data_IF_606036299859
#
_entry.id   IF_606036299859
#
_cell.length_a   1.000
_cell.length_b   1.000
_cell.length_c   1.000
_cell.angle_alpha   90.00
_cell.angle_beta   90.00
_cell.angle_gamma   90.00
#
_symmetry.space_group_name_H-M   'P 1'
#
loop_
_entity.id
_entity.type
_entity.pdbx_description
1 polymer ?
#
# COMPACT_ATOMS: atom_id res chain seq x y z
N UNK A 1 9.93 20.13 -1.91
CA UNK A 1 8.89 21.16 -2.62
C UNK A 1 7.53 20.24 -1.90
N UNK A 2 6.55 20.62 -0.98
CA UNK A 2 5.67 20.53 -0.40
C UNK A 2 4.30 20.33 -1.59
N UNK A 3 4.49 18.57 -1.16
CA UNK A 3 3.53 17.87 -2.37
C UNK A 3 2.12 18.37 -1.48
N UNK A 4 1.59 20.09 -1.74
CA UNK A 4 0.95 19.98 -1.15
C UNK A 4 -0.71 19.97 -1.46
N UNK A 5 -0.76 19.85 -3.19
CA UNK A 5 -1.47 19.31 -4.15
C UNK A 5 -2.11 17.94 -4.15
N UNK A 6 -1.30 16.74 -3.93
CA UNK A 6 -1.62 15.87 -3.52
C UNK A 6 -2.68 15.12 -2.06
N UNK A 7 -3.45 16.70 -1.70
CA UNK A 7 -4.21 16.31 -0.11
C UNK A 7 -5.18 17.25 -0.13
N UNK A 8 -5.91 17.18 0.47
CA UNK A 8 -7.07 18.29 0.41
C UNK A 8 -6.81 18.94 1.26
N UNK A 9 -6.86 20.52 1.33
CA UNK A 9 -6.82 21.39 2.06
C UNK A 9 -6.77 21.38 3.32
N UNK A 10 -8.06 20.89 4.25
CA UNK A 10 -8.45 20.29 5.25
C UNK A 10 -9.04 19.13 5.73
N UNK A 11 -8.43 18.31 4.97
CA UNK A 11 -8.72 16.76 5.02
C UNK A 11 -9.93 16.62 4.42
N UNK A 12 -10.11 15.42 4.68
CA UNK A 12 -11.45 14.93 3.84
C UNK A 12 -12.69 15.15 4.94
N UNK A 13 -13.82 16.24 3.52
CA UNK A 13 -14.53 17.19 3.77
C UNK A 13 -15.66 15.60 4.69
N UNK A 14 -16.05 15.87 5.49
CA UNK A 14 -16.94 14.90 6.42
C UNK A 14 -18.04 14.15 6.17
N UNK A 15 -18.54 15.00 4.66
CA UNK A 15 -19.88 14.62 4.08
C UNK A 15 -19.34 13.45 2.65
N UNK A 16 -17.70 13.51 2.68
CA UNK A 16 -17.65 12.00 1.90
C UNK A 16 -16.59 10.99 2.55
N UNK A 17 -17.74 10.24 2.98
CA UNK A 17 -17.72 8.52 4.04
C UNK A 17 -17.49 7.87 3.12
N UNK A 18 -16.91 6.90 3.66
CA UNK A 18 -16.96 5.25 2.80
C UNK A 18 -18.48 4.91 3.25
N UNK A 19 -18.83 3.74 2.06
CA UNK A 19 -19.98 2.84 2.60
C UNK A 19 -20.19 2.03 3.75
N UNK A 20 -21.06 2.28 4.54
CA UNK A 20 -21.37 1.73 5.90
C UNK A 20 -21.04 -0.01 5.85
N UNK A 21 -21.10 -0.78 5.11
CA UNK A 21 -21.02 -2.62 4.88
C UNK A 21 -20.30 -1.95 3.45
N UNK A 22 -19.48 -3.88 3.55
CA UNK A 22 -19.18 -4.33 2.19
C UNK A 22 -20.38 -4.08 0.84
N UNK A 23 -19.96 -4.19 -0.30
CA UNK A 23 -20.85 -4.79 -1.37
C UNK A 23 -20.55 -5.81 -1.87
N UNK A 24 -21.21 -6.90 -1.31
CA UNK A 24 -20.55 -8.30 -1.82
C UNK A 24 -21.09 -8.43 -3.45
N UNK A 25 -19.95 -9.11 -3.96
CA UNK A 25 -20.01 -9.71 -5.23
C UNK A 25 -19.89 -8.46 -6.71
N UNK A 26 -19.39 -8.83 -7.34
CA UNK A 26 -19.02 -8.27 -8.86
C UNK A 26 -20.28 -7.66 -9.79
N UNK A 27 -21.24 -8.66 -9.35
CA UNK A 27 -22.86 -7.83 -9.93
C UNK A 27 -23.73 -6.79 -8.88
N UNK A 28 -23.77 -7.06 -7.82
CA UNK A 28 -24.48 -5.51 -7.11
C UNK A 28 -23.14 -4.68 -6.83
N UNK A 29 -22.00 -5.08 -6.62
CA UNK A 29 -20.65 -3.81 -7.28
C UNK A 29 -21.01 -2.62 -8.09
N UNK A 30 -20.71 -4.03 -9.30
CA UNK A 30 -21.19 -3.13 -10.41
C UNK A 30 -22.32 -2.13 -11.11
N UNK A 31 -23.61 -2.63 -10.34
CA UNK A 31 -24.83 -2.32 -10.16
C UNK A 31 -24.74 -0.89 -9.50
N UNK A 32 -23.80 -0.87 -8.57
CA UNK A 32 -24.19 0.02 -7.25
C UNK A 32 -23.16 1.55 -7.28
N UNK A 33 -21.86 1.15 -8.58
CA UNK A 33 -21.31 2.27 -8.87
C UNK A 33 -21.82 2.89 -10.49
N UNK A 34 -22.13 2.15 -11.25
CA UNK A 34 -22.55 2.88 -12.94
C UNK A 34 -22.87 3.76 -12.87
N UNK A 35 -23.88 4.53 -11.83
CA UNK A 35 -24.17 6.39 -11.73
C UNK A 35 -23.10 7.28 -11.48
N UNK A 36 -22.20 6.75 -10.59
CA UNK A 36 -21.01 7.14 -10.34
C UNK A 36 -20.31 7.52 -11.69
N UNK A 37 -20.33 6.66 -12.44
CA UNK A 37 -19.05 6.37 -13.81
C UNK A 37 -19.80 7.51 -15.13
N UNK A 38 -21.42 7.25 -15.22
CA UNK A 38 -21.84 7.80 -16.15
C UNK A 38 -21.80 9.58 -15.95
N UNK A 39 -21.95 9.71 -14.94
CA UNK A 39 -21.36 11.70 -14.13
C UNK A 39 -20.22 12.05 -14.29
N UNK A 40 -19.69 11.08 -13.92
CA UNK A 40 -17.76 11.16 -14.35
C UNK A 40 -17.39 11.43 -16.00
N UNK A 41 -18.06 10.78 -16.68
CA UNK A 41 -17.99 10.49 -18.36
C UNK A 41 -18.93 11.75 -18.80
N UNK A 42 -20.05 12.48 -17.95
CA UNK A 42 -20.38 13.81 -18.31
C UNK A 42 -19.79 14.81 -18.04
N UNK A 43 -19.18 14.74 -16.89
CA UNK A 43 -18.92 16.01 -15.86
C UNK A 43 -17.44 16.11 -15.77
N UNK A 44 -16.00 15.46 -16.23
CA UNK A 44 -15.07 15.28 -15.92
C UNK A 44 -14.45 16.01 -17.49
N UNK A 45 -14.93 15.93 -18.39
CA UNK A 45 -14.12 16.65 -19.43
C UNK A 45 -14.40 18.24 -19.71
N UNK A 46 -13.51 19.18 -19.53
CA UNK A 46 -14.51 20.49 -19.89
C UNK A 46 -15.13 20.26 -21.44
N UNK A 47 -16.10 20.43 -21.84
CA UNK A 47 -17.32 21.04 -22.82
C UNK A 47 -16.45 22.02 -23.96
N UNK A 48 -15.32 23.14 -23.40
CA UNK A 48 -14.97 23.65 -24.32
C UNK A 48 -13.43 24.05 -24.06
N UNK A 49 -12.77 23.58 -25.25
CA UNK A 49 -11.20 23.91 -25.18
C UNK A 49 -10.04 25.54 -25.34
N UNK A 50 -11.38 26.21 -24.02
CA UNK A 50 -11.44 28.01 -23.99
C UNK A 50 -10.17 27.94 -22.92
N UNK A 51 -9.29 28.36 -23.07
CA UNK A 51 -7.84 28.86 -22.19
C UNK A 51 -8.69 30.00 -20.80
N UNK A 52 -9.62 28.80 -20.23
CA UNK A 52 -9.50 28.96 -18.69
C UNK A 52 -8.42 28.62 -17.89
N UNK A 53 -7.64 28.95 -16.67
CA UNK A 53 -6.80 28.53 -16.05
C UNK A 53 -6.92 27.19 -15.42
N UNK A 54 -6.10 26.28 -16.08
CA UNK A 54 -5.77 24.78 -16.01
C UNK A 54 -6.00 24.52 -14.54
N UNK A 55 -7.46 23.85 -13.84
CA UNK A 55 -7.61 23.66 -12.70
C UNK A 55 -7.48 22.09 -12.66
N UNK A 56 -5.89 22.01 -11.54
CA UNK A 56 -5.26 20.98 -11.50
C UNK A 56 -5.75 20.00 -11.53
N UNK A 57 -5.50 18.95 -11.98
CA UNK A 57 -6.36 17.68 -12.51
C UNK A 57 -7.00 17.47 -11.09
N UNK A 58 -6.72 16.90 -10.09
CA UNK A 58 -6.65 16.68 -8.57
C UNK A 58 -7.88 17.45 -8.10
N UNK A 59 -7.75 18.73 -7.70
CA UNK A 59 -8.64 19.68 -7.38
C UNK A 59 -9.82 19.74 -8.72
N UNK A 60 -10.06 19.05 -9.75
CA UNK A 60 -11.23 18.64 -10.27
C UNK A 60 -11.82 17.75 -10.12
N UNK A 61 -10.99 16.58 -10.10
CA UNK A 61 -11.37 15.11 -9.42
C UNK A 61 -11.88 15.05 -7.49
N UNK A 62 -11.37 16.38 -7.04
CA UNK A 62 -12.27 16.43 -5.43
C UNK A 62 -13.03 17.47 -5.50
N UNK A 63 -13.99 17.79 -6.74
CA UNK A 63 -14.69 18.74 -6.87
C UNK A 63 -16.20 17.89 -7.48
N UNK A 64 -15.35 16.88 -8.23
CA UNK A 64 -16.88 15.42 -8.78
C UNK A 64 -16.61 15.04 -7.95
N UNK A 65 -16.09 14.39 -6.51
CA UNK A 65 -16.75 13.65 -4.99
C UNK A 65 -17.55 15.03 -4.56
N UNK A 66 -16.85 16.01 -3.94
CA UNK A 66 -17.86 16.68 -3.21
C UNK A 66 -19.53 16.82 -3.87
N UNK A 67 -19.39 17.16 -5.54
CA UNK A 67 -20.35 17.57 -6.08
C UNK A 67 -21.33 16.00 -6.24
N UNK A 68 -21.01 15.01 -6.04
CA UNK A 68 -21.61 13.54 -6.00
C UNK A 68 -22.13 13.23 -4.40
N UNK A 69 -21.18 13.41 -3.39
CA UNK A 69 -21.67 12.78 -1.96
C UNK A 69 -22.83 14.28 -1.66
N UNK A 70 -22.86 15.63 -2.14
CA UNK A 70 -23.57 16.75 -1.85
C UNK A 70 -24.85 16.25 -2.81
N UNK A 71 -24.74 15.64 -3.45
CA UNK A 71 -26.00 15.43 -4.68
C UNK A 71 -27.10 15.09 -4.41
N UNK A 72 -28.44 15.37 -4.50
CA UNK A 72 -29.97 15.18 -4.00
C UNK A 72 -29.59 13.45 -4.68
N UNK A 73 -30.61 12.65 -4.37
CA UNK A 73 -30.75 11.33 -4.60
C UNK A 73 -31.31 11.06 -5.74
N UNK A 74 -32.51 11.86 -5.98
CA UNK A 74 -33.19 11.97 -7.22
C UNK A 74 -32.57 12.18 -8.79
N UNK A 75 -31.30 13.23 -8.06
CA UNK A 75 -30.35 13.17 -9.20
C UNK A 75 -29.24 12.19 -9.51
N UNK A 76 -28.83 11.42 -8.44
CA UNK A 76 -27.84 10.07 -8.54
C UNK A 76 -28.64 8.90 -8.92
N UNK A 77 -30.38 8.59 -8.58
CA UNK A 77 -30.82 7.83 -9.85
C UNK A 77 -30.89 8.26 -10.92
N UNK A 78 -30.69 9.60 -11.45
CA UNK A 78 -31.46 9.65 -12.38
C UNK A 78 -30.30 8.90 -13.35
N UNK A 79 -28.96 9.27 -12.75
CA UNK A 79 -27.53 9.12 -13.20
C UNK A 79 -27.14 7.42 -13.42
N UNK A 80 -27.97 6.57 -12.35
CA UNK A 80 -28.23 5.25 -12.43
C UNK A 80 -28.77 4.39 -13.52
N UNK A 81 -30.25 5.12 -13.41
CA UNK A 81 -30.97 4.46 -14.54
C UNK A 81 -30.12 4.26 -15.85
N UNK A 82 -29.79 5.44 -16.20
CA UNK A 82 -29.11 5.32 -17.49
C UNK A 82 -26.98 4.85 -17.75
N UNK A 83 -26.98 4.38 -16.98
CA UNK A 83 -25.01 3.56 -16.68
C UNK A 83 -24.88 2.29 -17.36
N UNK A 84 -23.65 1.98 -18.21
CA UNK A 84 -23.51 0.84 -18.24
C UNK A 84 -22.23 0.38 -17.17
N UNK A 85 -21.74 -0.94 -17.19
CA UNK A 85 -20.97 -1.56 -16.16
C UNK A 85 -19.62 -1.24 -16.68
N UNK A 86 -18.19 -0.78 -16.35
CA UNK A 86 -17.22 -1.20 -16.36
C UNK A 86 -15.79 -0.76 -15.39
N UNK A 87 -14.68 -1.59 -15.73
CA UNK A 87 -13.65 -2.08 -14.72
C UNK A 87 -12.03 -1.62 -14.53
N UNK A 88 -11.02 -0.79 -13.88
CA UNK A 88 -9.87 -1.05 -13.31
C UNK A 88 -9.18 -0.42 -12.40
N UNK A 89 -8.14 0.04 -12.06
CA UNK A 89 -6.94 -0.50 -10.84
C UNK A 89 -5.53 0.66 -10.60
N UNK A 90 -5.21 0.32 -8.96
CA UNK A 90 -3.84 0.71 -8.70
C UNK A 90 -3.22 0.95 -7.16
N UNK A 91 -2.12 1.40 -6.63
CA UNK A 91 -1.65 1.09 -4.69
C UNK A 91 -0.79 2.52 -4.46
N UNK A 92 -0.46 2.21 -3.41
CA UNK A 92 0.70 3.13 -2.12
C UNK A 92 0.52 2.70 -0.66
N UNK A 93 2.01 3.69 0.17
CA UNK A 93 2.46 2.85 1.61
C UNK A 93 2.68 4.10 2.24
N UNK A 94 2.95 4.00 3.59
CA UNK A 94 3.57 4.90 5.09
C UNK A 94 4.66 5.98 5.86
N UNK A 95 4.37 7.06 6.36
CA UNK A 95 5.46 8.18 6.75
C UNK A 95 4.43 9.00 7.62
N UNK A 96 5.67 10.31 8.26
CA UNK A 96 7.04 10.37 8.32
C UNK A 96 7.58 9.03 9.15
N UNK A 97 8.45 8.80 8.54
CA UNK A 97 9.80 8.37 9.27
C UNK A 97 10.71 8.62 10.36
N UNK A 98 11.24 8.33 11.35
CA UNK A 98 12.14 8.28 12.79
C UNK A 98 13.27 8.54 12.17
N UNK A 99 14.39 8.66 12.29
CA UNK A 99 16.01 8.44 12.31
C UNK A 99 16.24 6.85 12.64
N UNK A 100 15.58 6.63 13.76
CA UNK A 100 15.47 5.31 14.36
C UNK A 100 14.66 4.21 13.43
N UNK A 101 13.39 4.29 13.11
CA UNK A 101 12.16 4.07 11.95
C UNK A 101 12.88 4.32 10.19
N UNK A 102 14.06 4.90 10.38
CA UNK A 102 14.32 4.99 8.97
C UNK A 102 15.94 3.82 8.64
N UNK A 103 16.33 3.54 10.08
CA UNK A 103 17.31 2.43 9.94
C UNK A 103 16.69 1.08 9.84
N UNK A 104 15.27 0.99 10.97
CA UNK A 104 15.09 -0.45 10.49
C UNK A 104 13.89 -0.78 9.49
N UNK A 105 13.36 0.75 8.42
CA UNK A 105 13.04 0.40 7.18
C UNK A 105 14.12 -0.13 6.44
N UNK A 106 15.46 0.40 6.59
CA UNK A 106 16.70 0.40 5.47
C UNK A 106 17.08 -1.60 5.65
N UNK A 107 16.71 -1.55 6.64
CA UNK A 107 16.74 -3.61 6.84
C UNK A 107 16.04 -4.31 6.48
N UNK A 108 14.18 -3.36 6.72
CA UNK A 108 13.17 -4.43 5.85
C UNK A 108 13.14 -4.28 4.52
N UNK A 109 14.08 -2.80 4.12
CA UNK A 109 14.06 -2.99 2.14
C UNK A 109 14.92 -4.30 2.19
N UNK A 110 16.34 -4.06 2.50
CA UNK A 110 17.15 -5.15 2.40
C UNK A 110 16.73 -6.45 2.67
N UNK A 111 15.95 -7.04 3.38
CA UNK A 111 14.92 -8.26 2.81
C UNK A 111 14.16 -8.26 2.28
N UNK A 112 14.19 -7.70 1.08
CA UNK A 112 12.83 -7.77 -0.11
C UNK A 112 13.69 -8.08 -1.63
N UNK A 113 15.43 -8.35 -0.85
CA UNK A 113 16.30 -9.05 -2.06
C UNK A 113 16.19 -10.83 -1.42
N UNK A 114 16.46 -11.15 -2.96
CA UNK A 114 16.48 -12.88 -3.00
C UNK A 114 17.59 -13.38 -2.18
N UNK A 115 19.09 -12.30 -2.05
CA UNK A 115 20.35 -12.94 -1.77
C UNK A 115 20.55 -14.22 -2.21
N UNK A 116 20.37 -14.71 -3.74
CA UNK A 116 21.08 -15.77 -4.43
C UNK A 116 22.09 -15.34 -5.55
N UNK A 117 22.42 -13.95 -5.58
CA UNK A 117 23.21 -13.77 -6.88
C UNK A 117 22.78 -11.79 -7.48
N UNK A 118 23.29 -11.82 -8.27
CA UNK A 118 22.96 -10.14 -8.87
C UNK A 118 20.99 -9.98 -9.48
N UNK A 119 20.36 -11.09 -9.06
CA UNK A 119 19.18 -11.16 -9.68
C UNK A 119 19.06 -10.00 -8.69
N UNK A 120 17.58 -9.62 -8.94
CA UNK A 120 16.77 -8.06 -8.75
C UNK A 120 15.81 -8.07 -6.66
N UNK A 121 15.29 -7.21 -6.89
CA UNK A 121 14.24 -7.43 -5.52
C UNK A 121 13.47 -8.44 -5.66
N UNK A 122 12.90 -8.93 -4.42
CA UNK A 122 11.67 -10.11 -4.50
C UNK A 122 10.39 -9.30 -5.14
N UNK A 123 10.02 -8.64 -5.64
CA UNK A 123 9.36 -8.03 -6.44
C UNK A 123 9.81 -7.61 -8.22
N UNK A 124 9.63 -8.22 -8.87
CA UNK A 124 10.87 -8.03 -10.26
C UNK A 124 10.29 -6.64 -11.35
N UNK A 125 9.93 -5.82 -10.59
CA UNK A 125 9.99 -4.26 -11.14
C UNK A 125 10.57 -3.67 -10.26
N UNK A 126 11.47 -3.50 -9.92
CA UNK A 126 12.33 -2.52 -9.15
C UNK A 126 12.02 -2.13 -7.91
N UNK A 127 12.58 -1.25 -7.07
CA UNK A 127 12.08 -0.40 -6.18
C UNK A 127 11.18 0.36 -6.46
N UNK A 128 9.89 0.58 -7.33
CA UNK A 128 8.85 1.44 -7.52
C UNK A 128 7.38 0.73 -6.64
N UNK A 129 7.55 -0.35 -6.15
CA UNK A 129 6.63 -1.00 -5.16
C UNK A 129 6.48 -0.42 -3.77
N UNK A 130 7.46 0.50 -3.36
CA UNK A 130 7.97 0.83 -1.75
C UNK A 130 7.46 2.40 -1.68
N UNK A 131 6.47 2.60 -1.06
CA UNK A 131 5.83 3.85 -0.94
C UNK A 131 6.16 4.62 0.29
N UNK A 132 5.90 5.64 0.67
CA UNK A 132 6.33 5.87 2.11
C UNK A 132 5.17 7.40 2.36
N UNK A 133 3.93 6.95 3.13
CA UNK A 133 2.90 7.50 3.51
C UNK A 133 3.61 9.25 3.92
N UNK A 134 3.04 10.34 3.58
CA UNK A 134 2.67 11.24 3.82
C UNK A 134 1.24 11.63 4.34
N UNK A 135 0.94 12.08 5.66
CA UNK A 135 -0.34 11.56 6.00
C UNK A 135 -0.52 13.47 6.04
N UNK A 136 -1.91 13.39 6.04
CA UNK A 136 -2.41 14.93 5.18
C UNK A 136 -1.99 15.65 6.76
N UNK A 137 -1.90 17.12 6.50
CA UNK A 137 -1.30 17.78 7.89
C UNK A 137 -2.43 17.64 8.64
N UNK A 138 -3.25 18.22 8.19
CA UNK A 138 -4.67 18.03 8.66
C UNK A 138 -5.45 16.76 8.37
N UNK A 139 -4.79 15.91 8.09
CA UNK A 139 -5.69 14.45 8.80
C UNK A 139 -5.37 13.69 10.09
N UNK A 140 -5.40 12.13 10.23
CA UNK A 140 -5.29 11.55 11.39
C UNK A 140 -3.71 11.30 10.94
N UNK A 141 -2.73 11.56 11.69
CA UNK A 141 -1.48 11.00 12.07
C UNK A 141 -0.91 9.81 13.19
N UNK A 142 -0.02 9.30 13.42
CA UNK A 142 0.35 8.28 11.82
C UNK A 142 -1.52 8.08 11.22
N UNK A 143 -1.20 7.60 10.23
CA UNK A 143 -2.29 6.67 9.84
C UNK A 143 -2.40 5.11 9.77
N UNK A 144 -3.60 5.15 10.13
CA UNK A 144 -3.62 4.12 10.99
C UNK A 144 -4.48 2.83 9.80
N UNK A 145 -3.94 1.15 10.00
CA UNK A 145 -4.98 0.81 9.26
C UNK A 145 -6.65 0.64 9.05
N UNK A 146 -7.43 1.28 9.67
CA UNK A 146 -8.85 1.75 9.91
C UNK A 146 -8.92 3.36 8.72
N UNK A 147 -7.48 4.24 8.56
CA UNK A 147 -7.64 5.34 7.31
C UNK A 147 -6.73 4.78 6.53
N UNK A 148 -6.45 3.89 6.21
CA UNK A 148 -5.53 3.38 5.07
C UNK A 148 -6.20 3.68 3.65
N UNK A 149 -7.09 3.11 3.18
CA UNK A 149 -7.91 2.91 2.06
C UNK A 149 -8.63 5.03 1.69
N UNK A 150 -8.84 5.30 3.23
CA UNK A 150 -9.53 6.54 2.56
C UNK A 150 -8.07 7.55 2.57
N UNK A 151 -7.00 7.23 3.59
CA UNK A 151 -5.88 7.98 2.81
C UNK A 151 -5.23 7.79 1.95
N UNK A 152 -5.41 6.34 1.08
CA UNK A 152 -4.67 6.09 -0.14
C UNK A 152 -5.50 6.51 -1.14
N UNK A 153 -6.96 6.24 -1.56
CA UNK A 153 -7.64 6.95 -2.68
C UNK A 153 -8.66 8.03 -2.35
N UNK A 154 -9.23 8.42 -1.54
CA UNK A 154 -9.51 9.45 -1.07
C UNK A 154 -9.26 10.82 -1.15
N UNK A 155 -8.03 10.92 -0.41
CA UNK A 155 -7.47 12.31 -0.21
C UNK A 155 -6.78 12.63 -1.79
N UNK A 156 -5.96 11.62 -2.48
CA UNK A 156 -5.75 12.03 -3.96
C UNK A 156 -6.77 11.74 -4.64
N UNK A 157 -8.32 11.43 -4.09
CA UNK A 157 -8.87 11.45 -5.05
C UNK A 157 -8.76 10.63 -6.75
N UNK A 158 -8.55 9.11 -6.53
CA UNK A 158 -7.79 8.40 -7.24
C UNK A 158 -9.00 7.40 -7.48
N UNK A 159 -9.44 7.72 -8.68
CA UNK A 159 -10.65 7.13 -9.30
C UNK A 159 -10.40 5.56 -10.43
N UNK A 160 -8.88 5.55 -10.19
CA UNK A 160 -8.64 4.70 -10.61
C UNK A 160 -8.84 3.12 -9.65
N UNK A 161 -9.46 3.47 -8.47
CA UNK A 161 -9.23 2.76 -7.17
C UNK A 161 -10.55 2.82 -6.02
N UNK A 162 -11.01 4.26 -5.79
CA UNK A 162 -12.07 4.57 -5.09
C UNK A 162 -13.33 4.80 -6.77
N UNK A 163 -14.41 4.56 -6.06
CA UNK A 163 -15.73 4.92 -6.99
C UNK A 163 -16.98 5.33 -5.93
N UNK A 164 -18.28 6.07 -5.80
CA UNK A 164 -18.79 6.07 -5.44
C UNK A 164 -20.04 5.35 -5.86
N UNK A 165 -21.22 5.18 -4.61
CA UNK A 165 -22.06 4.02 -4.53
C UNK A 165 -23.29 5.51 -4.83
N UNK A 166 -24.92 4.64 -5.32
CA UNK A 166 -26.03 5.64 -5.64
C UNK A 166 -26.45 6.42 -4.48
N UNK A 167 -25.94 6.02 -3.67
CA UNK A 167 -25.95 6.81 -2.31
C UNK A 167 -25.08 8.13 -1.66
N UNK A 168 -24.10 8.36 -2.89
CA UNK A 168 -22.78 9.06 -2.45
C UNK A 168 -22.09 8.70 -1.21
N UNK A 169 -21.36 7.45 -0.96
CA UNK A 169 -20.54 6.84 -0.13
C UNK A 169 -19.58 6.46 -0.96
N UNK A 170 -18.39 6.09 -0.13
CA UNK A 170 -17.11 5.72 -1.11
C UNK A 170 -16.88 4.19 -0.98
N UNK A 171 -17.12 3.41 -2.02
CA UNK A 171 -16.37 1.67 -2.08
C UNK A 171 -14.67 1.87 -2.84
N UNK A 172 -14.39 1.24 -2.57
CA UNK A 172 -13.00 0.36 -3.44
C UNK A 172 -13.14 -0.40 -4.27
N UNK A 173 -11.78 -0.35 -4.98
CA UNK A 173 -12.39 -1.34 -6.13
C UNK A 173 -11.51 -2.66 -5.70
N UNK A 174 -12.36 -4.40 -5.71
CA UNK A 174 -11.68 -5.30 -5.17
C UNK A 174 -10.02 -5.94 -5.43
N UNK A 175 -9.40 -5.20 -6.71
CA UNK A 175 -8.22 -5.43 -7.01
C UNK A 175 -7.26 -5.32 -6.50
N UNK A 176 -7.01 -4.75 -5.66
CA UNK A 176 -6.23 -4.12 -4.52
C UNK A 176 -6.39 -4.94 -3.13
N UNK A 177 -7.18 -5.45 -2.62
CA UNK A 177 -7.66 -5.73 -1.21
C UNK A 177 -6.72 -5.81 -0.68
N UNK A 178 -5.50 -6.49 -0.96
CA UNK A 178 -4.48 -7.23 -0.33
C UNK A 178 -3.16 -5.95 0.00
N UNK A 179 -2.58 -5.49 1.40
CA UNK A 179 -1.15 -5.18 0.85
C UNK A 179 -0.08 -5.40 2.30
N UNK A 180 0.78 -5.11 2.23
CA UNK A 180 1.80 -5.12 3.67
C UNK A 180 2.23 -3.73 3.79
N UNK A 181 1.74 -3.78 5.21
CA UNK A 181 1.90 -2.33 5.92
C UNK A 181 3.15 -2.80 7.02
N UNK A 182 4.30 -1.61 6.96
CA UNK A 182 5.19 -1.65 8.02
C UNK A 182 4.67 -0.33 8.96
N UNK A 183 3.95 -0.85 9.84
CA UNK A 183 4.03 -0.23 11.16
C UNK A 183 5.13 -0.52 12.51
N UNK A 184 5.07 0.57 13.10
CA UNK A 184 5.70 0.41 14.65
C UNK A 184 6.21 -1.31 15.12
N UNK A 185 5.02 -2.00 14.85
CA UNK A 185 5.21 -3.11 15.03
C UNK A 185 6.18 -3.98 14.18
N UNK A 186 6.02 -3.54 13.18
CA UNK A 186 6.62 -4.77 11.84
C UNK A 186 8.40 -4.03 12.35
N UNK A 187 8.47 -2.43 12.41
CA UNK A 187 9.76 -2.25 13.29
C UNK A 187 10.71 -2.80 14.19
N UNK A 188 9.60 -2.92 15.23
CA UNK A 188 10.35 -3.90 15.98
C UNK A 188 10.62 -4.93 16.05
N UNK A 189 10.00 -6.02 15.20
CA UNK A 189 9.54 -7.76 15.71
C UNK A 189 10.34 -7.96 14.17
N UNK A 190 10.19 -7.18 13.13
CA UNK A 190 10.71 -7.24 12.23
C UNK A 190 9.41 -7.90 11.09
N UNK A 191 8.62 -7.91 11.17
CA UNK A 191 6.96 -8.97 10.64
C UNK A 191 6.17 -8.15 10.09
N UNK A 192 6.19 -7.95 8.65
CA UNK A 192 5.03 -7.04 8.02
C UNK A 192 3.49 -7.35 8.33
N UNK A 193 2.97 -6.67 8.20
CA UNK A 193 1.50 -6.57 8.49
C UNK A 193 0.79 -6.36 7.01
N UNK A 194 0.40 -8.02 6.66
CA UNK A 194 -0.61 -8.40 5.38
C UNK A 194 -1.57 -8.19 5.97
N UNK A 195 -2.55 -7.24 5.70
CA UNK A 195 -3.83 -6.67 5.46
C UNK A 195 -4.27 -6.83 4.34
N UNK A 196 -5.86 -7.19 4.45
CA UNK A 196 -6.84 -7.89 3.40
C UNK A 196 -8.17 -7.08 3.73
N UNK A 197 -8.39 -6.01 2.62
CA UNK A 197 -9.78 -5.06 3.07
C UNK A 197 -10.97 -5.68 2.46
N UNK A 198 -12.17 -5.08 3.04
CA UNK A 198 -13.12 -4.81 2.30
C UNK A 198 -13.64 -4.09 1.97
N UNK A 199 -14.60 -3.94 0.32
CA UNK A 199 -14.26 -2.67 -0.18
C UNK A 199 -15.06 -1.55 0.29
N UNK A 200 -15.68 -1.28 1.45
CA UNK A 200 -15.74 -0.25 2.00
C UNK A 200 -15.08 0.25 2.85
N UNK A 201 -13.58 -0.43 2.62
CA UNK A 201 -12.26 0.34 3.73
C UNK A 201 -12.20 -0.58 4.83
N UNK A 202 -13.24 -1.20 5.38
CA UNK A 202 -12.71 -2.13 6.44
C UNK A 202 -11.73 -3.26 6.62
N UNK A 203 -11.16 -3.50 7.06
CA UNK A 203 -9.88 -4.71 7.75
C UNK A 203 -10.58 -6.04 7.63
N UNK A 204 -10.57 -6.71 6.68
CA UNK A 204 -11.56 -7.89 6.38
C UNK A 204 -10.54 -8.95 7.42
N UNK A 205 -9.14 -8.98 7.32
CA UNK A 205 -8.02 -9.83 7.61
C UNK A 205 -6.75 -9.25 7.60
N UNK A 206 -5.83 -9.65 9.02
CA UNK A 206 -4.80 -9.73 9.31
C UNK A 206 -3.70 -10.48 9.70
N UNK A 207 -2.66 -10.77 9.08
CA UNK A 207 -1.58 -11.93 9.34
C UNK A 207 -0.06 -10.72 9.74
N UNK A 208 0.90 -11.31 10.12
CA UNK A 208 2.41 -10.86 10.37
C UNK A 208 2.77 -11.98 9.93
N UNK A 209 4.00 -11.81 8.43
CA UNK A 209 4.47 -12.20 7.95
C UNK A 209 6.14 -11.70 8.02
N UNK A 210 7.13 -12.39 7.71
CA UNK A 210 8.52 -11.89 7.54
C UNK A 210 8.30 -11.55 6.29
N UNK A 211 9.41 -10.29 6.16
CA UNK A 211 9.39 -10.10 4.25
C UNK A 211 9.73 -11.38 3.15
N UNK A 212 11.06 -12.21 3.92
CA UNK A 212 11.27 -13.02 2.28
C UNK A 212 10.35 -13.80 2.58
N UNK A 213 8.76 -13.96 3.25
CA UNK A 213 7.69 -15.03 2.42
C UNK A 213 6.77 -14.02 1.37
N UNK A 214 7.20 -12.57 1.44
CA UNK A 214 6.28 -12.22 0.79
C UNK A 214 6.19 -11.93 -0.98
N UNK A 215 7.10 -12.57 -1.68
CA UNK A 215 7.17 -13.09 -3.02
C UNK A 215 6.65 -14.49 -2.86
N UNK A 216 6.38 -15.47 -2.47
CA UNK A 216 5.83 -16.86 -2.16
C UNK A 216 4.38 -16.13 -1.76
N UNK A 217 4.08 -14.95 -1.10
CA UNK A 217 2.67 -15.15 -0.60
C UNK A 217 1.86 -13.93 -1.95
N UNK A 218 2.89 -13.03 -2.68
CA UNK A 218 2.77 -12.43 -3.73
C UNK A 218 2.25 -13.30 -5.37
N UNK A 219 3.00 -14.53 -5.18
CA UNK A 219 3.08 -15.49 -6.43
C UNK A 219 1.38 -16.53 -5.87
N UNK A 220 1.22 -16.19 -4.53
CA UNK A 220 -0.23 -16.98 -4.41
C UNK A 220 -1.57 -15.80 -4.49
N UNK A 221 -1.20 -14.96 -4.20
CA UNK A 221 -1.64 -13.96 -4.57
C UNK A 221 -2.58 -12.92 -5.62
N UNK A 222 -1.57 -12.60 -6.43
CA UNK A 222 -1.22 -12.65 -7.96
C UNK A 222 -1.13 -13.95 -8.79
N UNK A 223 -0.61 -14.45 -8.71
CA UNK A 223 0.03 -15.25 -9.36
C UNK A 223 -0.84 -16.39 -9.76
N UNK A 224 -1.34 -16.78 -8.51
CA UNK A 224 -2.56 -17.84 -8.43
C UNK A 224 -3.84 -17.58 -7.73
N UNK A 225 -4.26 -16.00 -8.09
CA UNK A 225 -5.16 -15.43 -7.77
C UNK A 225 -6.16 -15.88 -6.19
N UNK A 226 -5.11 -16.66 -5.44
CA UNK A 226 -5.23 -16.74 -4.24
C UNK A 226 -5.96 -15.64 -3.26
N UNK A 227 -7.19 -15.45 -2.62
CA UNK A 227 -7.62 -14.41 -1.73
C UNK A 227 -6.90 -14.34 -0.34
N UNK A 228 -6.10 -12.91 -0.12
CA UNK A 228 -5.36 -13.00 1.35
C UNK A 228 -5.66 -13.40 2.30
N UNK A 229 -7.25 -13.31 2.86
CA UNK A 229 -7.94 -13.54 3.76
C UNK A 229 -7.72 -15.17 3.79
N UNK A 230 -7.53 -15.81 3.00
CA UNK A 230 -7.75 -17.44 3.13
C UNK A 230 -6.11 -17.60 3.46
N UNK A 231 -5.39 -17.18 2.93
CA UNK A 231 -3.94 -17.07 3.48
C UNK A 231 -4.20 -16.90 4.73
N UNK A 232 -3.92 -15.90 5.18
CA UNK A 232 -4.42 -15.08 6.39
C UNK A 232 -5.01 -16.54 7.35
N UNK A 233 -5.90 -16.84 6.87
CA UNK A 233 -6.95 -17.68 8.17
C UNK A 233 -6.45 -19.27 7.93
N UNK A 234 -5.61 -19.81 6.91
CA UNK A 234 -5.98 -20.94 6.50
C UNK A 234 -4.27 -21.71 6.35
N UNK A 235 -3.42 -20.94 5.80
CA UNK A 235 -2.32 -20.98 5.67
C UNK A 235 -1.34 -21.18 6.60
N UNK A 236 -0.67 -22.10 6.98
CA UNK A 236 0.00 -22.90 7.80
C UNK A 236 1.35 -22.21 8.37
N UNK A 237 2.05 -21.83 7.01
CA UNK A 237 2.76 -20.49 7.19
C UNK A 237 3.01 -19.50 7.92
N UNK A 238 1.75 -18.79 7.46
CA UNK A 238 1.46 -17.66 8.18
C UNK A 238 0.88 -18.06 9.55
N UNK A 239 0.63 -18.88 9.63
CA UNK A 239 0.21 -18.84 11.38
C UNK A 239 1.18 -19.84 12.31
N UNK A 240 2.02 -20.37 11.64
CA UNK A 240 2.92 -21.09 12.69
C UNK A 240 4.13 -20.08 13.44
N UNK A 241 3.63 -20.52 14.36
CA UNK A 241 4.31 -19.33 15.70
C UNK A 241 6.17 -19.67 15.82
N UNK A 242 6.75 -20.92 15.42
CA UNK A 242 7.88 -20.64 15.73
C UNK A 242 8.60 -20.19 14.14
N UNK A 243 8.17 -20.34 13.47
CA UNK A 243 8.62 -19.47 11.80
C UNK A 243 8.51 -17.91 11.79
N UNK A 244 7.21 -17.71 12.53
CA UNK A 244 7.04 -16.49 12.58
C UNK A 244 7.38 -15.37 13.92
N UNK A 245 8.21 -15.98 14.76
CA UNK A 245 8.67 -15.49 15.86
C UNK A 245 9.62 -14.29 15.58
N UNK A 246 9.21 -13.65 16.29
CA UNK A 246 9.66 -12.21 16.03
C UNK A 246 11.34 -11.80 16.94
N UNK A 247 11.75 -11.07 15.68
CA UNK A 247 13.38 -10.42 16.11
C UNK A 247 13.65 -9.29 16.31
N UNK A 248 14.77 -8.95 17.06
CA UNK A 248 15.16 -7.45 17.52
C UNK A 248 15.46 -6.88 16.49
N UNK A 249 14.99 -6.39 15.57
CA UNK A 249 15.53 -5.47 14.07
C UNK A 249 16.41 -4.52 14.75
N UNK A 250 17.08 -3.95 15.98
CA UNK A 250 18.17 -3.22 16.74
C UNK A 250 19.44 -4.55 16.21
N UNK A 251 19.57 -5.26 16.42
CA UNK A 251 21.06 -6.39 15.55
C UNK A 251 21.07 -6.35 14.44
N UNK A 252 22.56 -6.38 14.24
CA UNK A 252 23.20 -6.67 12.82
C UNK A 252 22.39 -7.25 12.10
N UNK A 253 22.05 -6.38 10.82
CA UNK A 253 21.36 -7.63 9.79
C UNK A 253 21.49 -9.14 9.63
N UNK A 254 22.89 -9.12 9.51
CA UNK A 254 23.92 -10.70 9.07
C UNK A 254 23.10 -11.53 10.38
N UNK A 255 23.03 -11.02 11.88
CA UNK A 255 22.55 -11.78 12.97
C UNK A 255 21.31 -12.34 12.45
N UNK A 256 19.98 -11.22 12.30
CA UNK A 256 18.94 -11.27 12.16
C UNK A 256 18.93 -12.27 10.75
N UNK A 257 19.57 -12.37 9.89
CA UNK A 257 19.31 -13.32 8.56
C UNK A 257 19.78 -14.65 9.01
N UNK A 258 20.64 -15.06 9.79
CA UNK A 258 21.02 -16.09 10.31
C UNK A 258 19.84 -16.78 11.17
N UNK A 259 18.86 -16.39 11.54
CA UNK A 259 17.66 -16.82 12.35
C UNK A 259 17.15 -17.56 11.38
N UNK A 260 17.28 -17.03 10.23
CA UNK A 260 15.85 -17.02 9.10
C UNK A 260 16.57 -18.18 7.85
N UNK A 261 18.17 -18.15 8.12
CA UNK A 261 18.60 -19.07 7.51
C UNK A 261 18.01 -20.11 6.19
N UNK A 262 17.32 -20.96 7.12
CA UNK A 262 16.42 -21.93 6.80
C UNK A 262 15.99 -21.60 5.39
N UNK A 263 15.48 -20.42 5.64
CA UNK A 263 14.41 -20.70 4.27
C UNK A 263 14.30 -19.70 2.82
N UNK A 264 15.73 -19.08 3.29
CA UNK A 264 16.25 -18.13 1.95
C UNK A 264 17.55 -18.94 1.88
N UNK A 265 18.20 -19.23 2.22
CA UNK A 265 19.67 -20.32 2.19
C UNK A 265 19.25 -21.45 1.73
N UNK A 266 18.78 -21.95 1.20
CA UNK A 266 18.74 -23.23 0.81
C UNK A 266 19.55 -24.13 0.06
N UNK A 267 20.76 -23.64 -0.50
CA UNK A 267 21.73 -24.08 -0.27
C UNK A 267 22.85 -23.85 0.17
N UNK A 268 22.92 -23.16 1.60
CA UNK A 268 23.88 -22.92 2.56
C UNK A 268 24.92 -21.94 1.76
N UNK A 269 25.10 -20.80 1.30
CA UNK A 269 25.81 -20.11 0.76
C UNK A 269 26.35 -19.46 1.75
N UNK A 270 26.06 -19.23 2.45
CA UNK A 270 26.11 -18.29 4.00
C UNK A 270 26.74 -17.40 4.22
N UNK A 271 26.78 -16.46 5.39
CA UNK A 271 27.03 -15.08 5.70
C UNK A 271 27.86 -14.14 5.01
N UNK A 272 29.08 -14.51 4.41
CA UNK A 272 30.15 -14.38 3.50
C UNK A 272 29.50 -13.69 2.06
N UNK A 273 28.68 -14.92 1.71
CA UNK A 273 27.97 -14.51 0.78
C UNK A 273 26.70 -13.57 0.42
N UNK A 274 25.79 -13.48 1.35
CA UNK A 274 24.98 -12.86 1.85
C UNK A 274 25.76 -11.56 1.96
N UNK A 275 26.48 -11.07 2.61
CA UNK A 275 27.44 -9.44 2.95
C UNK A 275 28.10 -9.24 1.11
N UNK A 276 28.24 -10.21 0.47
CA UNK A 276 28.39 -9.42 -1.32
C UNK A 276 27.36 -8.95 -1.40
N UNK A 277 26.45 -9.51 -1.26
CA UNK A 277 24.82 -9.36 -1.74
C UNK A 277 24.41 -8.08 -1.74
N UNK A 278 24.58 -7.76 0.01
CA UNK A 278 24.00 -6.56 0.80
C UNK A 278 25.00 -5.62 0.14
N UNK A 279 25.96 -5.55 0.24
CA UNK A 279 26.72 -4.86 -0.22
C UNK A 279 26.87 -4.37 -2.08
N UNK A 280 25.96 -5.16 -2.92
CA UNK A 280 25.59 -5.09 -4.04
C UNK A 280 24.04 -4.35 -4.02
N UNK A 281 23.85 -4.72 -2.71
CA UNK A 281 21.86 -4.04 -3.39
C UNK A 281 21.87 -3.02 -2.79
N UNK A 282 23.07 -2.56 -1.66
CA UNK A 282 23.00 -1.25 -0.61
C UNK A 282 24.71 -0.91 -0.49
N UNK A 283 25.33 -0.71 -1.52
CA UNK A 283 26.77 0.09 -1.39
C UNK A 283 26.75 0.55 -0.37
N UNK A 284 27.92 0.26 0.74
CA UNK A 284 28.65 1.44 1.98
C UNK A 284 27.67 1.31 3.08
N UNK A 285 26.26 0.26 3.22
CA UNK A 285 25.56 -0.09 4.32
C UNK A 285 25.97 -0.57 5.55
N UNK A 286 26.85 -2.13 5.45
CA UNK A 286 27.49 -2.75 6.46
C UNK A 286 28.52 -1.82 7.27
N UNK A 287 29.28 -0.99 6.74
CA UNK A 287 30.33 -0.09 7.20
C UNK A 287 29.24 0.50 8.57
N UNK A 288 28.50 1.54 7.13
CA UNK A 288 27.64 2.44 8.64
C UNK A 288 26.70 1.58 9.54
N UNK A 289 26.13 0.50 9.25
CA UNK A 289 25.46 -0.29 10.28
C UNK A 289 26.44 -0.55 11.52
N UNK A 290 27.53 -1.04 11.21
CA UNK A 290 28.57 -1.47 12.33
C UNK A 290 29.13 -0.65 13.52
N UNK A 291 29.74 0.73 11.72
CA UNK A 291 29.50 2.12 12.83
C UNK A 291 28.77 3.00 13.54
N UNK A 292 27.23 2.29 13.67
CA UNK A 292 26.12 2.68 13.96
C UNK A 292 26.05 1.85 15.20
N UNK A 293 26.54 0.91 15.36
CA UNK A 293 26.12 -0.50 16.74
C UNK A 293 24.94 -0.83 16.10
N UNK A 294 25.09 -1.60 15.13
CA UNK A 294 23.57 -2.20 14.46
C UNK A 294 22.61 -1.32 13.84
N UNK A 295 22.84 -0.15 13.23
CA UNK A 295 22.10 0.73 13.60
C UNK A 295 22.26 2.08 12.02
N UNK A 296 22.24 2.19 10.57
CA UNK A 296 22.30 2.59 9.86
C UNK A 296 21.41 4.22 9.70
N UNK A 297 21.34 4.79 10.98
CA UNK A 297 20.57 5.79 10.96
C UNK A 297 20.12 7.01 9.62
N UNK A 298 20.99 7.37 8.93
CA UNK A 298 20.73 8.16 7.73
C UNK A 298 22.04 7.76 6.35
N UNK A 299 21.04 6.09 6.51
CA UNK A 299 21.85 5.05 5.10
C UNK A 299 20.81 6.19 3.75
N UNK A 300 21.32 6.57 2.76
CA UNK A 300 20.24 7.20 1.88
C UNK A 300 20.18 5.94 0.70
N UNK A 301 18.48 6.08 0.83
CA UNK A 301 17.69 5.26 0.34
C UNK A 301 17.69 5.30 -1.51
N UNK A 302 18.35 6.41 -1.96
CA UNK A 302 18.58 6.40 -3.26
C UNK A 302 19.97 5.52 -3.57
N UNK A 303 21.03 5.09 -2.70
CA UNK A 303 21.59 4.41 -3.12
C UNK A 303 21.43 2.80 -3.12
N UNK A 304 20.41 2.70 -2.88
CA UNK A 304 19.76 0.66 -3.32
C UNK A 304 19.66 0.70 -4.86
N UNK A 305 20.21 -0.18 -4.83
CA UNK A 305 20.15 -0.65 -6.84
C UNK A 305 18.88 -0.59 -7.13
N UNK A 306 18.35 -0.33 -7.97
CA UNK A 306 17.56 0.13 -8.68
C UNK A 306 18.01 -1.48 -9.96
N UNK A 307 16.92 -1.96 -10.29
CA UNK A 307 16.89 -3.08 -11.33
C UNK A 307 16.33 -2.93 -12.86
#
# INVERSE_FOLDING_TARGET
MTDLEKYWPGGIPPHVRCHDNPVLGMAAFREEVKGWQLFLEENATPRDGSNQEQTPKVTRRRQLVEEWATMSQDSRDSYQERAPLRSSDGLIVPEPISPRNWALWTKIRLMFYHFDGPEGTLFGLGDGSTDIVRPNRAGANPVTIDGFNAWNFIEPAMFENMTMTSTGTVVFHYWYSSVFLADQETLDTGRLLLCDFDNNGSLRASGRVWPMFTEDLFNFIVGLGKPAYGLIKEDAWINDEEIQAPEDMEKPILEILETKAEFFDVDGRGAELWRQDIESYAPGYLEMEEAGGGMAVDYDHANFRED
#
